data_IF_722773658552
#
_entry.id   IF_722773658552
#
_cell.length_a   1.000
_cell.length_b   1.000
_cell.length_c   1.000
_cell.angle_alpha   90.00
_cell.angle_beta   90.00
_cell.angle_gamma   90.00
#
_symmetry.space_group_name_H-M   'P 1'
#
loop_
_entity.id
_entity.type
_entity.pdbx_description
1 polymer ?
#
# COMPACT_ATOMS: atom_id res chain seq x y z
N UNK A 1 8.73 -38.37 -2.91
CA UNK A 1 10.06 -38.15 -3.66
C UNK A 1 11.00 -37.20 -2.69
N UNK A 2 11.61 -37.75 -2.86
CA UNK A 2 12.68 -36.39 -1.67
C UNK A 2 14.57 -36.12 -2.16
N UNK A 3 14.54 -34.65 -1.76
CA UNK A 3 16.12 -34.79 -2.48
C UNK A 3 16.67 -35.12 -3.94
N UNK A 4 15.52 -34.60 -4.90
CA UNK A 4 15.59 -34.71 -6.26
C UNK A 4 15.36 -33.72 -6.92
N UNK A 5 16.02 -33.62 -7.99
CA UNK A 5 16.42 -32.53 -9.43
C UNK A 5 15.68 -32.63 -10.31
N UNK A 6 15.20 -32.17 -10.78
CA UNK A 6 14.14 -32.69 -12.55
C UNK A 6 14.59 -31.79 -13.39
N UNK A 7 15.67 -31.97 -14.26
CA UNK A 7 15.93 -30.51 -15.13
C UNK A 7 15.00 -29.92 -16.05
N UNK A 8 14.38 -30.40 -16.70
CA UNK A 8 13.62 -29.86 -17.57
C UNK A 8 12.16 -31.05 -17.81
N UNK A 9 11.61 -31.04 -16.71
CA UNK A 9 10.47 -32.22 -16.65
C UNK A 9 9.07 -31.23 -17.87
N UNK A 10 8.58 -32.05 -18.55
CA UNK A 10 7.37 -31.44 -18.54
C UNK A 10 6.20 -31.18 -18.02
N UNK A 11 6.15 -32.44 -17.24
CA UNK A 11 5.27 -32.88 -16.26
C UNK A 11 6.08 -33.09 -14.96
N UNK A 12 6.50 -32.64 -14.09
CA UNK A 12 7.65 -33.14 -13.09
C UNK A 12 6.67 -34.03 -12.30
N UNK A 13 5.82 -33.48 -11.17
CA UNK A 13 5.06 -34.65 -10.37
C UNK A 13 3.67 -35.21 -10.62
N UNK A 14 2.85 -35.99 -10.90
CA UNK A 14 1.40 -35.99 -11.11
C UNK A 14 0.75 -36.88 -9.77
N UNK A 15 0.07 -36.23 -8.97
CA UNK A 15 -0.42 -36.87 -7.56
C UNK A 15 -2.38 -36.52 -7.80
N UNK A 16 -2.12 -36.05 -9.30
CA UNK A 16 -4.00 -35.79 -9.90
C UNK A 16 -4.54 -37.02 -10.92
N UNK A 17 -3.51 -38.07 -11.38
CA UNK A 17 -4.23 -38.54 -12.19
C UNK A 17 -5.16 -40.07 -11.51
N UNK A 18 -4.22 -39.85 -9.91
CA UNK A 18 -4.81 -41.40 -9.42
C UNK A 18 -4.66 -40.91 -7.81
N UNK A 19 -5.47 -41.61 -7.15
CA UNK A 19 -5.90 -41.03 -5.72
C UNK A 19 -4.28 -41.50 -5.02
N UNK A 20 -3.70 -41.01 -4.45
CA UNK A 20 -2.57 -40.90 -3.83
C UNK A 20 -2.62 -40.34 -2.07
N UNK A 21 -2.79 -40.80 -1.18
CA UNK A 21 -3.30 -40.95 0.29
C UNK A 21 -1.54 -41.20 0.77
N UNK A 22 -1.06 -40.28 1.87
CA UNK A 22 -0.10 -39.75 2.65
C UNK A 22 0.92 -39.84 1.53
N UNK A 23 1.18 -38.92 0.35
CA UNK A 23 2.29 -38.30 -0.74
C UNK A 23 3.00 -37.75 0.13
N UNK A 24 4.08 -37.72 0.05
CA UNK A 24 5.11 -36.80 1.19
C UNK A 24 6.27 -36.78 -0.46
N UNK A 25 6.60 -35.02 -0.36
CA UNK A 25 7.48 -34.58 -1.29
C UNK A 25 8.60 -33.50 -0.60
N UNK A 26 9.45 -33.54 -0.52
CA UNK A 26 10.94 -32.83 0.20
C UNK A 26 11.72 -32.20 -0.72
N UNK A 27 12.32 -31.06 -1.13
CA UNK A 27 12.96 -30.58 -1.51
C UNK A 27 12.96 -31.39 -2.68
N UNK A 28 12.27 -31.11 -3.58
CA UNK A 28 12.22 -31.40 -4.89
C UNK A 28 11.75 -30.15 -5.54
N UNK A 29 13.22 -30.44 -6.92
CA UNK A 29 13.37 -29.12 -7.29
C UNK A 29 13.63 -28.90 -9.01
N UNK A 30 13.70 -28.27 -9.57
CA UNK A 30 13.48 -28.13 -11.26
C UNK A 30 13.01 -27.06 -11.94
N UNK A 31 13.04 -27.08 -13.42
CA UNK A 31 12.42 -26.46 -14.32
C UNK A 31 11.31 -26.97 -14.68
N UNK A 32 10.16 -27.54 -14.55
CA UNK A 32 9.15 -27.61 -15.06
C UNK A 32 8.75 -26.45 -16.49
N UNK A 33 7.90 -27.33 -17.32
CA UNK A 33 7.54 -26.58 -18.10
C UNK A 33 6.21 -26.29 -18.67
N UNK A 34 5.31 -27.47 -17.80
CA UNK A 34 3.72 -27.17 -17.94
C UNK A 34 3.23 -26.59 -16.59
N UNK A 35 3.43 -28.09 -15.83
CA UNK A 35 3.33 -28.78 -14.58
C UNK A 35 4.27 -28.56 -13.69
N UNK A 36 4.35 -28.31 -12.89
CA UNK A 36 5.36 -28.57 -11.12
C UNK A 36 4.88 -30.07 -10.87
N UNK A 37 4.18 -29.70 -9.46
CA UNK A 37 3.31 -30.87 -8.62
C UNK A 37 2.29 -30.83 -9.25
N UNK A 38 0.94 -31.73 -9.03
CA UNK A 38 -0.07 -31.99 -9.01
C UNK A 38 -0.89 -32.56 -7.93
N UNK A 39 -1.59 -32.01 -7.20
CA UNK A 39 -2.10 -32.97 -6.63
C UNK A 39 -3.64 -33.21 -6.81
N UNK A 40 -4.81 -34.20 -6.34
CA UNK A 40 -5.75 -34.32 -6.91
C UNK A 40 -6.81 -35.67 -6.55
N UNK A 41 -7.93 -36.23 -6.73
CA UNK A 41 -8.93 -37.52 -7.47
C UNK A 41 -8.85 -37.48 -5.65
N UNK A 42 -9.27 -36.73 -4.99
CA UNK A 42 -9.81 -37.21 -3.08
C UNK A 42 -8.63 -37.42 -2.42
N UNK A 43 -7.18 -37.66 -2.94
CA UNK A 43 -6.27 -37.47 -2.24
C UNK A 43 -5.77 -37.03 -0.90
N UNK A 44 -6.19 -37.91 0.55
CA UNK A 44 -5.73 -37.68 1.62
C UNK A 44 -4.03 -36.88 2.70
N UNK A 45 -3.96 -36.06 3.47
CA UNK A 45 -3.15 -36.38 4.51
C UNK A 45 -1.58 -36.25 3.65
N UNK A 46 -1.58 -35.29 2.26
CA UNK A 46 -0.51 -34.98 1.21
C UNK A 46 0.47 -33.92 1.76
N UNK A 47 1.75 -34.32 1.68
CA UNK A 47 2.96 -32.94 2.04
C UNK A 47 3.70 -32.45 0.96
N UNK A 48 3.89 -31.49 0.35
CA UNK A 48 4.43 -30.99 -0.34
C UNK A 48 5.35 -29.18 0.44
N UNK A 49 6.68 -30.04 0.67
CA UNK A 49 7.53 -29.24 1.31
C UNK A 49 8.74 -28.84 0.44
N UNK A 50 9.19 -27.77 0.78
CA UNK A 50 10.21 -27.22 0.27
C UNK A 50 10.35 -27.47 -1.37
N UNK A 51 9.87 -27.41 -1.99
CA UNK A 51 9.49 -27.85 -3.36
C UNK A 51 9.89 -26.37 -4.14
N UNK A 52 11.15 -26.51 -5.19
CA UNK A 52 11.55 -25.13 -5.79
C UNK A 52 11.73 -25.11 -7.51
N UNK A 53 11.21 -24.37 -7.97
CA UNK A 53 11.09 -23.95 -9.18
C UNK A 53 11.66 -22.70 -9.84
N UNK A 54 12.36 -23.58 -10.46
CA UNK A 54 13.44 -22.08 -11.81
C UNK A 54 13.69 -22.08 -12.96
N UNK A 55 13.36 -21.72 -13.91
CA UNK A 55 14.69 -22.23 -15.21
C UNK A 55 16.00 -22.19 -15.13
N UNK A 56 16.31 -21.45 -14.22
CA UNK A 56 18.37 -21.89 -13.66
C UNK A 56 18.41 -23.24 -13.80
N UNK A 57 17.53 -23.82 -13.09
CA UNK A 57 18.08 -25.45 -12.89
C UNK A 57 18.30 -26.07 -14.24
N UNK A 58 17.65 -26.05 -15.21
CA UNK A 58 18.02 -26.22 -16.23
C UNK A 58 19.16 -25.56 -17.02
N UNK A 59 19.02 -24.55 -16.99
CA UNK A 59 19.93 -23.73 -17.88
C UNK A 59 21.59 -23.94 -17.42
N UNK A 60 21.59 -24.17 -15.99
CA UNK A 60 22.87 -23.86 -15.15
C UNK A 60 22.94 -25.31 -14.90
N UNK A 61 22.70 -26.48 -15.36
CA UNK A 61 23.33 -27.96 -15.03
C UNK A 61 24.36 -28.23 -15.70
N UNK A 62 25.09 -28.68 -14.97
CA UNK A 62 26.27 -29.38 -15.48
C UNK A 62 27.05 -30.01 -16.43
N UNK A 63 25.79 -30.90 -17.02
CA UNK A 63 25.77 -32.19 -17.91
C UNK A 63 24.95 -31.60 -19.28
N UNK A 64 25.73 -30.18 -19.60
CA UNK A 64 25.22 -29.86 -20.71
C UNK A 64 26.68 -29.74 -21.66
N UNK A 65 26.78 -30.87 -22.33
CA UNK A 65 28.32 -31.78 -23.03
C UNK A 65 27.17 -31.59 -24.51
N UNK A 66 28.16 -31.64 -25.58
CA UNK A 66 28.04 -31.60 -27.17
C UNK A 66 26.44 -31.37 -27.72
N UNK A 67 25.96 -32.48 -27.06
CA UNK A 67 24.24 -32.49 -27.27
C UNK A 67 23.44 -31.14 -26.51
N UNK A 68 24.08 -30.65 -26.43
CA UNK A 68 23.06 -29.37 -25.49
C UNK A 68 23.44 -27.83 -25.89
N UNK A 69 23.81 -27.62 -26.53
CA UNK A 69 24.18 -26.16 -27.10
C UNK A 69 23.21 -24.72 -26.84
N UNK A 70 21.82 -24.99 -26.38
CA UNK A 70 20.78 -24.03 -26.47
C UNK A 70 20.83 -24.51 -24.51
N UNK A 71 20.97 -23.59 -23.73
CA UNK A 71 21.33 -22.87 -22.36
C UNK A 71 22.32 -22.51 -21.74
N UNK A 72 23.88 -22.96 -22.53
CA UNK A 72 24.24 -21.25 -22.18
C UNK A 72 23.97 -19.87 -22.08
N UNK A 73 24.09 -19.40 -21.33
CA UNK A 73 23.19 -18.26 -21.09
C UNK A 73 23.10 -16.85 -22.34
N UNK A 74 21.58 -16.33 -22.50
CA UNK A 74 21.45 -15.37 -23.79
C UNK A 74 20.23 -15.85 -23.78
N UNK A 75 19.42 -15.88 -25.38
CA UNK A 75 18.63 -16.26 -26.07
C UNK A 75 17.85 -17.61 -25.68
N UNK A 76 18.53 -18.59 -24.99
CA UNK A 76 17.93 -19.47 -24.34
C UNK A 76 17.35 -19.59 -23.62
N UNK A 77 17.86 -18.88 -22.47
CA UNK A 77 17.12 -18.75 -20.83
C UNK A 77 15.91 -17.59 -20.97
N UNK A 78 15.77 -16.78 -22.12
CA UNK A 78 15.10 -15.96 -22.31
C UNK A 78 13.74 -16.62 -22.65
N UNK A 79 14.15 -17.08 -23.98
CA UNK A 79 12.92 -18.10 -24.44
C UNK A 79 12.45 -18.89 -23.63
N UNK A 80 13.11 -19.98 -22.62
CA UNK A 80 12.63 -20.81 -21.26
C UNK A 80 11.72 -19.82 -20.58
N UNK A 81 12.46 -19.11 -20.15
CA UNK A 81 11.64 -17.80 -18.94
C UNK A 81 9.91 -17.29 -19.71
N UNK A 82 10.20 -16.89 -20.70
CA UNK A 82 8.99 -16.79 -21.44
C UNK A 82 7.86 -17.61 -21.87
N UNK A 83 8.11 -18.78 -22.11
CA UNK A 83 7.57 -20.40 -22.32
C UNK A 83 6.85 -20.82 -20.99
N UNK A 84 7.58 -20.72 -19.66
CA UNK A 84 7.49 -20.75 -18.63
C UNK A 84 6.28 -19.49 -18.22
N UNK A 85 6.72 -18.57 -17.88
CA UNK A 85 5.36 -17.44 -18.02
C UNK A 85 4.55 -17.51 -18.67
N UNK A 86 4.39 -17.43 -19.86
CA UNK A 86 3.43 -18.29 -20.71
C UNK A 86 2.41 -19.38 -20.58
N UNK A 87 2.75 -20.93 -19.76
CA UNK A 87 2.40 -21.73 -19.73
C UNK A 87 2.66 -22.61 -18.20
N UNK A 88 3.50 -22.19 -17.81
CA UNK A 88 4.02 -22.89 -16.11
C UNK A 88 2.19 -22.83 -15.08
N UNK A 89 1.90 -23.60 -15.20
CA UNK A 89 1.18 -23.78 -13.17
C UNK A 89 2.15 -24.82 -12.58
N UNK A 90 2.65 -24.28 -11.42
CA UNK A 90 3.63 -24.37 -10.82
C UNK A 90 3.15 -25.51 -9.67
N UNK A 91 2.37 -24.99 -9.03
CA UNK A 91 1.43 -26.06 -8.14
C UNK A 91 0.01 -26.22 -8.91
N UNK A 92 -0.68 -27.31 -8.63
CA UNK A 92 -1.96 -27.40 -8.85
C UNK A 92 -2.80 -28.18 -7.95
N UNK A 93 -3.72 -27.52 -7.25
CA UNK A 93 -4.74 -28.59 -6.56
C UNK A 93 -5.72 -28.91 -6.66
N UNK A 94 -6.46 -29.86 -7.41
CA UNK A 94 -7.57 -30.03 -7.20
C UNK A 94 -8.00 -30.79 -6.06
N UNK A 95 -9.03 -31.72 -6.10
CA UNK A 95 -9.80 -32.70 -4.97
C UNK A 95 -8.62 -33.36 -4.19
N UNK A 96 -8.67 -32.56 -2.97
CA UNK A 96 -7.27 -33.46 -1.92
C UNK A 96 -7.62 -32.72 -0.21
N UNK A 97 -7.98 -33.67 0.65
CA UNK A 97 -7.94 -33.08 1.88
C UNK A 97 -7.19 -32.92 2.57
N UNK A 98 -7.00 -32.15 3.57
CA UNK A 98 -5.97 -32.13 4.26
C UNK A 98 -4.76 -32.28 3.76
N UNK A 99 -4.57 -31.03 2.71
CA UNK A 99 -2.82 -30.87 2.21
C UNK A 99 -2.03 -30.01 2.40
N UNK A 100 -1.14 -30.03 3.16
CA UNK A 100 0.18 -29.54 3.82
C UNK A 100 0.66 -28.72 2.49
N UNK A 101 1.02 -27.28 2.23
CA UNK A 101 2.38 -26.75 1.57
C UNK A 101 3.45 -26.27 2.67
N UNK A 102 4.31 -26.34 2.30
CA UNK A 102 5.34 -25.91 3.45
C UNK A 102 6.63 -25.39 2.58
N UNK A 103 6.69 -24.26 2.80
CA UNK A 103 8.33 -23.27 2.35
C UNK A 103 8.38 -23.37 0.82
N UNK A 104 7.15 -23.81 -0.03
CA UNK A 104 7.71 -23.72 -1.70
C UNK A 104 7.64 -22.35 -2.52
N UNK A 105 8.36 -22.87 -3.42
CA UNK A 105 8.80 -21.52 -4.21
C UNK A 105 9.05 -21.79 -5.75
N UNK A 106 8.20 -20.51 -6.49
CA UNK A 106 8.27 -20.89 -7.83
C UNK A 106 8.92 -19.12 -7.87
N UNK A 107 9.68 -19.71 -9.57
CA UNK A 107 10.06 -18.30 -10.52
C UNK A 107 9.54 -18.57 -11.82
N UNK A 108 8.88 -17.27 -11.98
CA UNK A 108 8.58 -17.30 -13.37
C UNK A 108 7.56 -18.09 -14.21
N UNK A 109 6.66 -18.10 -13.10
CA UNK A 109 5.50 -19.37 -13.68
C UNK A 109 3.99 -18.10 -14.43
N UNK A 110 3.54 -19.05 -14.88
CA UNK A 110 2.11 -18.21 -15.15
C UNK A 110 0.87 -18.47 -14.20
N UNK A 111 1.06 -19.49 -13.15
CA UNK A 111 0.46 -19.43 -12.13
C UNK A 111 1.69 -20.30 -11.25
N UNK A 112 1.46 -19.27 -9.97
CA UNK A 112 2.48 -19.97 -8.56
C UNK A 112 1.77 -21.18 -8.19
N UNK A 113 0.39 -20.88 -7.51
CA UNK A 113 -0.93 -21.81 -6.81
C UNK A 113 -1.99 -21.60 -7.27
N UNK A 114 -2.30 -23.09 -7.74
CA UNK A 114 -3.60 -22.96 -8.63
C UNK A 114 -4.39 -24.11 -7.82
N UNK A 115 -5.80 -23.80 -7.30
CA UNK A 115 -6.45 -24.27 -6.45
C UNK A 115 -7.45 -24.64 -7.75
N UNK A 116 -7.81 -25.81 -8.14
CA UNK A 116 -8.62 -25.71 -8.74
C UNK A 116 -10.08 -26.48 -8.64
N UNK A 117 -10.96 -26.40 -9.13
CA UNK A 117 -12.45 -27.38 -8.93
C UNK A 117 -12.35 -28.81 -9.62
N UNK A 118 -12.14 -29.75 -8.82
CA UNK A 118 -11.92 -31.24 -9.25
C UNK A 118 -13.98 -31.83 -8.95
N UNK A 119 -14.36 -32.21 -9.80
CA UNK A 119 -15.34 -33.23 -9.90
C UNK A 119 -16.49 -32.67 -8.48
N UNK A 120 -16.73 -31.12 -8.64
CA UNK A 120 -17.39 -30.48 -7.66
C UNK A 120 -16.68 -30.21 -6.13
N UNK A 121 -15.58 -31.00 -5.84
CA UNK A 121 -15.03 -30.33 -4.64
C UNK A 121 -14.01 -29.97 -5.28
N UNK A 122 -13.13 -29.12 -4.15
CA UNK A 122 -11.28 -28.28 -3.85
C UNK A 122 -10.54 -28.86 -2.68
N UNK A 123 -9.28 -27.99 -2.81
CA UNK A 123 -8.08 -28.28 -2.14
C UNK A 123 -9.05 -27.91 -0.85
N UNK A 124 -8.21 -28.54 0.14
CA UNK A 124 -8.25 -28.12 1.45
C UNK A 124 -7.28 -28.62 2.63
N UNK A 125 -6.97 -27.54 3.41
CA UNK A 125 -5.59 -27.81 4.58
C UNK A 125 -4.97 -26.56 4.73
N UNK A 126 -3.51 -26.29 4.55
CA UNK A 126 -2.76 -25.24 4.95
C UNK A 126 -1.45 -25.10 3.43
N UNK A 127 -1.31 -23.97 4.02
CA UNK A 127 -0.24 -23.38 3.09
C UNK A 127 0.65 -22.41 3.87
N UNK A 128 2.14 -22.23 3.96
CA UNK A 128 2.66 -22.38 4.99
C UNK A 128 3.73 -21.92 4.99
N UNK A 129 4.46 -20.31 4.26
CA UNK A 129 5.51 -19.83 3.86
C UNK A 129 6.40 -20.23 2.44
N UNK A 130 4.84 -20.21 1.47
CA UNK A 130 5.04 -20.23 -0.04
C UNK A 130 5.13 -18.91 -0.72
N UNK A 131 6.36 -18.84 -1.83
CA UNK A 131 6.66 -17.84 -2.52
C UNK A 131 6.23 -18.10 -3.84
N UNK A 132 5.77 -16.86 -4.07
CA UNK A 132 5.63 -17.33 -5.88
C UNK A 132 6.75 -15.79 -6.35
N UNK A 133 7.74 -15.46 -7.07
CA UNK A 133 8.46 -14.68 -7.78
C UNK A 133 8.84 -14.62 -8.90
N UNK A 134 8.28 -12.95 -9.90
CA UNK A 134 8.50 -12.93 -11.11
C UNK A 134 7.28 -13.74 -11.72
N UNK A 135 6.10 -13.85 -11.00
CA UNK A 135 5.08 -14.98 -12.01
C UNK A 135 3.71 -14.28 -12.09
N UNK A 136 3.67 -14.45 -13.37
CA UNK A 136 2.20 -13.69 -13.92
C UNK A 136 1.10 -13.61 -12.65
N UNK A 137 0.47 -14.57 -12.49
CA UNK A 137 0.06 -15.13 -11.01
C UNK A 137 -0.17 -15.61 -10.17
N UNK A 138 0.33 -15.12 -9.03
CA UNK A 138 0.54 -15.28 -7.78
C UNK A 138 0.02 -17.19 -7.37
N UNK A 139 -1.18 -16.83 -6.96
CA UNK A 139 -1.90 -17.70 -6.62
C UNK A 139 -3.70 -17.12 -6.86
N UNK A 140 -4.18 -18.24 -7.63
CA UNK A 140 -5.34 -18.52 -8.37
C UNK A 140 -6.36 -19.71 -7.64
N UNK A 141 -7.89 -18.87 -7.44
CA UNK A 141 -9.25 -19.75 -6.03
C UNK A 141 -9.92 -19.88 -7.51
N UNK A 142 -10.00 -21.27 -8.25
CA UNK A 142 -11.19 -21.36 -8.50
C UNK A 142 -12.60 -22.15 -7.64
N UNK A 143 -11.71 -23.33 -6.87
CA UNK A 143 -12.21 -24.44 -6.04
C UNK A 143 -11.41 -24.17 -4.55
N UNK A 144 -12.29 -24.22 -3.52
CA UNK A 144 -11.44 -24.71 -2.11
C UNK A 144 -12.83 -25.73 -2.03
N UNK A 145 -12.37 -26.67 -1.21
CA UNK A 145 -12.80 -28.12 0.04
C UNK A 145 -13.18 -27.14 1.10
N UNK A 146 -14.51 -27.90 1.05
CA UNK A 146 -15.55 -27.75 2.55
C UNK A 146 -14.86 -27.66 3.85
N UNK A 147 -13.38 -27.98 4.01
CA UNK A 147 -13.00 -27.95 5.04
C UNK A 147 -11.83 -26.79 5.43
N UNK A 148 -11.82 -26.37 4.43
CA UNK A 148 -11.29 -24.75 4.06
C UNK A 148 -9.88 -24.25 3.70
N UNK A 149 -9.27 -23.74 3.58
CA UNK A 149 -7.77 -23.66 2.90
C UNK A 149 -7.43 -22.27 3.65
N UNK A 150 -5.94 -22.36 4.44
CA UNK A 150 -5.51 -21.57 4.90
C UNK A 150 -4.12 -21.29 4.58
N UNK A 151 -4.03 -20.16 4.44
CA UNK A 151 -2.61 -19.50 3.50
C UNK A 151 -2.02 -18.37 4.75
N UNK A 152 -0.75 -18.78 5.32
CA UNK A 152 -0.08 -18.12 6.38
C UNK A 152 1.52 -17.61 5.94
N UNK A 153 1.74 -16.60 5.64
CA UNK A 153 3.51 -15.65 4.76
C UNK A 153 3.23 -16.16 3.50
N UNK A 154 2.29 -15.93 2.84
CA UNK A 154 2.20 -16.26 1.60
C UNK A 154 3.02 -15.09 1.18
N UNK A 155 4.50 -14.99 0.10
CA UNK A 155 5.17 -13.88 -0.64
C UNK A 155 4.65 -14.01 -1.83
N UNK A 156 4.22 -13.08 -2.72
CA UNK A 156 3.76 -12.68 -3.92
C UNK A 156 4.20 -11.40 -4.57
N UNK A 157 5.19 -11.69 -5.33
CA UNK A 157 5.93 -11.09 -6.78
C UNK A 157 5.34 -11.37 -7.98
N UNK A 158 5.09 -10.54 -8.64
CA UNK A 158 4.50 -10.53 -10.40
C UNK A 158 5.12 -9.38 -11.28
N UNK A 159 5.07 -10.14 -11.74
CA UNK A 159 6.16 -9.57 -13.12
C UNK A 159 5.56 -8.42 -13.64
N UNK A 160 6.05 -7.32 -14.77
CA UNK A 160 5.43 -5.90 -14.89
C UNK A 160 4.37 -6.41 -16.16
N UNK A 161 3.42 -5.36 -15.99
CA UNK A 161 2.83 -5.87 -17.19
C UNK A 161 2.70 -5.96 -18.49
N UNK A 162 3.85 -6.77 -19.70
CA UNK A 162 4.16 -6.89 -20.66
C UNK A 162 2.97 -7.06 -21.33
N UNK A 163 3.05 -7.40 -22.69
CA UNK A 163 2.28 -7.64 -23.88
C UNK A 163 1.74 -9.01 -24.04
N UNK A 164 0.77 -9.39 -22.65
CA UNK A 164 0.27 -10.80 -22.68
C UNK A 164 -1.33 -10.32 -22.63
N UNK A 165 -1.42 -11.54 -22.93
CA UNK A 165 -3.51 -11.43 -23.37
C UNK A 165 -4.40 -11.58 -21.58
N UNK A 166 -2.91 -12.03 -19.89
CA UNK A 166 -4.27 -12.45 -19.16
C UNK A 166 -3.16 -10.79 -18.28
N UNK A 167 -3.98 -10.21 -17.09
CA UNK A 167 -3.68 -9.37 -16.70
C UNK A 167 -3.00 -9.48 -15.75
N UNK A 168 -1.76 -9.45 -14.83
CA UNK A 168 -0.43 -9.90 -14.05
C UNK A 168 -1.27 -9.50 -12.90
N UNK A 169 -1.54 -10.09 -11.68
CA UNK A 169 -1.62 -9.78 -10.48
C UNK A 169 -1.59 -11.16 -9.16
N UNK A 170 -1.86 -10.92 -8.11
CA UNK A 170 -1.46 -11.83 -7.11
C UNK A 170 -2.33 -12.54 -6.43
N UNK A 171 -3.81 -11.94 -6.22
CA UNK A 171 -4.45 -12.93 -5.51
C UNK A 171 -5.51 -13.29 -6.20
N UNK A 172 -6.48 -13.84 -6.95
CA UNK A 172 -7.36 -14.41 -7.32
C UNK A 172 -8.39 -15.32 -7.29
N UNK A 173 -9.63 -14.65 -7.13
CA UNK A 173 -10.99 -15.48 -6.71
C UNK A 173 -12.21 -15.54 -8.50
N UNK A 174 -12.07 -16.46 -8.50
CA UNK A 174 -12.54 -17.23 -9.99
C UNK A 174 -13.68 -16.68 -9.63
N UNK A 175 -14.63 -16.34 -11.14
CA UNK A 175 -16.22 -16.51 -11.42
C UNK A 175 -16.86 -17.70 -10.51
N UNK A 176 -16.09 -18.99 -10.83
CA UNK A 176 -16.97 -20.23 -10.04
C UNK A 176 -16.46 -20.17 -8.77
N UNK A 177 -15.44 -19.28 -7.69
CA UNK A 177 -15.39 -19.68 -7.02
C UNK A 177 -16.48 -18.89 -5.58
N UNK A 178 -16.82 -20.16 -4.81
CA UNK A 178 -17.96 -19.78 -3.54
C UNK A 178 -17.86 -19.78 -2.23
N UNK A 179 -16.55 -20.15 -1.90
CA UNK A 179 -16.01 -20.53 -0.73
C UNK A 179 -15.32 -19.36 -0.02
N UNK A 180 -14.58 -19.23 1.22
CA UNK A 180 -13.78 -18.07 1.56
C UNK A 180 -12.65 -18.41 1.74
N UNK A 181 -11.83 -17.94 1.79
CA UNK A 181 -9.82 -18.34 1.95
C UNK A 181 -9.52 -16.64 3.03
N UNK A 182 -8.78 -17.48 3.61
CA UNK A 182 -8.05 -16.42 4.89
C UNK A 182 -6.74 -17.06 4.83
N UNK A 183 -6.28 -15.69 4.44
CA UNK A 183 -4.84 -15.16 4.35
C UNK A 183 -4.32 -14.84 5.27
N UNK A 184 -3.15 -15.03 6.39
CA UNK A 184 -2.19 -14.25 7.41
C UNK A 184 -1.07 -14.16 6.78
N UNK A 185 -0.45 -13.07 7.02
CA UNK A 185 0.60 -12.20 7.58
C UNK A 185 1.38 -12.45 5.95
N UNK A 186 0.42 -11.91 5.14
CA UNK A 186 0.62 -11.99 3.63
C UNK A 186 1.61 -10.73 3.21
N UNK A 187 2.87 -10.79 2.31
CA UNK A 187 3.39 -9.89 1.81
C UNK A 187 3.64 -9.43 0.04
N UNK A 188 3.91 -8.58 -0.15
CA UNK A 188 4.01 -7.81 -1.32
C UNK A 188 5.24 -6.83 -1.35
N UNK A 189 6.28 -6.99 -2.03
CA UNK A 189 7.28 -5.79 -1.65
C UNK A 189 7.36 -5.14 -3.15
N UNK A 190 7.83 -6.31 -4.04
CA UNK A 190 9.11 -5.07 -5.08
C UNK A 190 7.64 -5.28 -6.81
N UNK A 191 6.77 -6.21 -6.81
CA UNK A 191 6.53 -6.48 -7.97
C UNK A 191 5.65 -5.70 -8.72
N UNK A 192 5.26 -5.73 -9.79
CA UNK A 192 4.70 -4.47 -10.19
C UNK A 192 2.97 -5.36 -11.01
N UNK A 193 2.09 -5.77 -10.14
CA UNK A 193 0.63 -6.01 -10.35
C UNK A 193 -0.23 -4.87 -11.07
N UNK A 194 -1.24 -5.21 -11.68
CA UNK A 194 -2.10 -3.90 -12.18
C UNK A 194 -3.09 -4.60 -11.25
N UNK A 195 -3.35 -5.65 -10.72
CA UNK A 195 -4.26 -5.74 -9.63
C UNK A 195 -3.66 -6.62 -8.80
N UNK A 196 -3.61 -6.05 -6.85
CA UNK A 196 -2.89 -7.03 -6.06
C UNK A 196 -4.30 -8.15 -5.92
N UNK A 197 -5.39 -7.67 -5.84
CA UNK A 197 -6.29 -8.62 -5.23
C UNK A 197 -7.62 -8.41 -6.22
N UNK A 198 -8.34 -9.81 -7.00
CA UNK A 198 -9.19 -9.46 -7.21
C UNK A 198 -10.09 -10.32 -6.98
N UNK A 199 -11.25 -10.09 -6.39
CA UNK A 199 -12.54 -10.98 -6.13
C UNK A 199 -13.66 -10.99 -6.85
N UNK A 200 -13.99 -12.11 -8.17
CA UNK A 200 -14.80 -12.01 -9.00
C UNK A 200 -16.14 -12.73 -8.37
N UNK A 201 -15.84 -14.25 -7.53
CA UNK A 201 -16.55 -14.37 -6.77
C UNK A 201 -16.00 -14.28 -5.10
N UNK A 202 -16.96 -15.48 -3.99
CA UNK A 202 -16.58 -15.43 -3.24
C UNK A 202 -15.86 -14.74 -2.15
N UNK A 203 -15.30 -15.30 -0.91
CA UNK A 203 -14.37 -13.81 -0.45
C UNK A 203 -13.16 -14.42 0.10
N UNK A 204 -12.09 -13.31 -0.42
CA UNK A 204 -11.00 -13.34 -0.10
C UNK A 204 -10.74 -12.45 1.16
N UNK A 205 -10.56 -12.84 2.62
CA UNK A 205 -9.63 -12.26 3.10
C UNK A 205 -8.48 -12.13 4.47
N UNK A 206 -8.06 -11.21 4.12
CA UNK A 206 -6.60 -10.62 4.81
C UNK A 206 -6.46 -10.36 5.80
N UNK A 207 -5.79 -10.79 7.10
CA UNK A 207 -5.10 -10.15 8.13
C UNK A 207 -3.64 -10.08 8.22
N UNK A 208 -3.09 -9.05 8.98
CA UNK A 208 -2.16 -9.11 9.11
C UNK A 208 -1.15 -8.67 8.01
N UNK A 209 -1.37 -8.30 6.50
CA UNK A 209 -1.10 -8.45 5.69
C UNK A 209 -0.11 -7.17 5.15
N UNK A 210 1.27 -7.06 4.70
CA UNK A 210 1.32 -5.93 3.77
C UNK A 210 1.76 -5.85 2.65
N UNK A 211 1.58 -4.45 2.02
CA UNK A 211 0.57 -4.24 0.49
C UNK A 211 2.11 -3.26 0.49
N UNK A 212 3.21 -3.38 -0.39
CA UNK A 212 4.66 -1.88 -0.99
C UNK A 212 4.10 -2.52 -2.28
N UNK A 213 4.36 -1.29 -2.95
CA UNK A 213 4.19 -1.22 -4.51
C UNK A 213 2.76 -1.85 -4.65
N UNK A 214 1.75 -2.34 -4.43
CA UNK A 214 0.80 -2.98 -4.69
C UNK A 214 -0.24 -2.30 -5.92
N UNK A 215 -0.65 -3.42 -6.30
CA UNK A 215 -1.71 -3.00 -7.65
C UNK A 215 -3.24 -2.24 -7.31
N UNK A 216 -4.24 -2.68 -7.85
CA UNK A 216 -5.51 -2.28 -7.59
C UNK A 216 -5.93 -3.37 -6.66
N UNK A 217 -6.83 -2.73 -5.72
CA UNK A 217 -7.83 -3.75 -5.22
C UNK A 217 -9.29 -4.26 -5.85
N UNK A 218 -9.56 -5.47 -6.56
CA UNK A 218 -10.66 -5.19 -6.85
C UNK A 218 -12.06 -6.54 -6.50
N UNK A 219 -12.89 -5.64 -6.38
CA UNK A 219 -14.20 -6.49 -6.38
C UNK A 219 -15.00 -6.37 -7.04
N UNK A 220 -15.14 -7.82 -7.95
CA UNK A 220 -15.82 -7.48 -9.18
C UNK A 220 -16.92 -8.58 -8.92
N UNK A 221 -17.50 -8.84 -7.86
CA UNK A 221 -19.09 -9.43 -7.06
C UNK A 221 -18.76 -10.53 -6.22
N UNK A 222 -17.34 -10.30 -5.78
CA UNK A 222 -16.60 -11.15 -4.71
C UNK A 222 -16.89 -10.05 -3.37
N UNK A 223 -16.22 -10.62 -2.21
CA UNK A 223 -16.24 -9.83 -1.19
C UNK A 223 -14.47 -9.71 -0.54
N UNK A 224 -13.86 -8.76 -0.65
CA UNK A 224 -12.74 -8.87 -0.24
C UNK A 224 -12.61 -8.45 1.48
N UNK A 225 -12.01 -9.12 2.49
CA UNK A 225 -12.23 -8.62 3.84
C UNK A 225 -10.56 -8.14 4.21
N UNK A 226 -10.20 -6.66 4.46
CA UNK A 226 -8.75 -6.07 4.95
C UNK A 226 -8.44 -6.32 6.35
N UNK A 227 -7.91 -7.07 7.29
CA UNK A 227 -8.05 -6.51 8.71
C UNK A 227 -6.20 -6.07 9.02
N UNK A 228 -6.28 -5.15 9.56
CA UNK A 228 -5.00 -5.20 10.02
C UNK A 228 -3.92 -5.07 9.20
N UNK A 229 -4.37 -4.88 8.02
CA UNK A 229 -3.71 -4.21 6.42
C UNK A 229 -3.32 -2.97 6.30
N UNK A 230 -1.75 -2.86 6.14
CA UNK A 230 -0.84 -2.19 6.18
C UNK A 230 -0.93 -1.93 4.51
N UNK A 231 -1.23 -0.76 3.65
CA UNK A 231 -1.39 -0.60 2.39
C UNK A 231 -0.74 0.70 1.96
N UNK A 232 0.75 0.90 1.71
CA UNK A 232 1.72 1.70 1.72
C UNK A 232 1.97 2.50 0.30
N UNK A 233 2.00 2.27 -1.14
CA UNK A 233 1.86 2.98 -2.31
C UNK A 233 1.86 2.31 -3.40
N UNK A 234 1.00 2.72 -4.38
CA UNK A 234 0.86 2.00 -5.35
C UNK A 234 1.81 2.33 -7.02
N UNK A 235 2.26 1.58 -7.31
CA UNK A 235 3.24 1.52 -8.12
C UNK A 235 2.91 2.68 -9.51
N UNK A 236 1.47 2.60 -9.67
CA UNK A 236 1.01 3.41 -10.78
C UNK A 236 0.18 4.54 -10.46
N UNK A 237 0.25 5.18 -9.30
CA UNK A 237 -0.43 6.19 -8.96
C UNK A 237 -0.91 6.33 -7.60
N UNK A 238 -2.44 6.94 -7.32
CA UNK A 238 -3.02 6.61 -6.20
C UNK A 238 -4.10 5.06 -6.86
N UNK A 239 -4.03 4.30 -5.15
CA UNK A 239 -4.49 3.18 -4.96
C UNK A 239 -6.19 3.75 -4.99
N UNK A 240 -6.45 2.24 -6.30
CA UNK A 240 -7.91 2.25 -6.30
C UNK A 240 -8.69 0.70 -5.54
N UNK A 241 -9.45 0.98 -4.79
CA UNK A 241 -10.29 0.13 -4.38
C UNK A 241 -11.39 0.41 -5.74
N UNK A 242 -11.82 -0.85 -6.43
CA UNK A 242 -12.48 -0.89 -7.63
C UNK A 242 -13.74 -1.87 -7.01
N UNK A 243 -14.68 -1.17 -7.19
CA UNK A 243 -15.88 -2.21 -6.74
C UNK A 243 -17.16 -2.34 -7.94
N UNK A 244 -17.07 -3.39 -8.24
CA UNK A 244 -18.11 -3.39 -9.14
C UNK A 244 -19.01 -5.08 -9.56
N UNK A 245 -20.20 -5.04 -10.09
CA UNK A 245 -21.09 -6.22 -10.10
C UNK A 245 -21.32 -6.61 -8.91
N UNK A 246 -21.42 -5.84 -8.29
CA UNK A 246 -22.37 -6.49 -6.78
C UNK A 246 -21.01 -6.78 -5.75
N UNK A 247 -19.66 -6.68 -5.75
CA UNK A 247 -18.72 -6.95 -4.88
C UNK A 247 -18.90 -6.14 -3.53
N UNK A 248 -17.87 -6.36 -3.09
CA UNK A 248 -18.15 -5.25 -1.40
C UNK A 248 -16.54 -5.62 -1.00
N UNK A 249 -15.77 -4.69 -0.28
CA UNK A 249 -14.50 -4.33 0.24
C UNK A 249 -15.22 -3.60 1.76
N UNK A 250 -14.15 -4.33 2.67
CA UNK A 250 -14.14 -4.15 3.90
C UNK A 250 -12.97 -3.65 4.70
N UNK A 251 -12.76 -3.29 5.53
CA UNK A 251 -11.30 -2.67 5.54
C UNK A 251 -11.74 -2.76 7.29
N UNK A 252 -10.87 -3.41 8.22
CA UNK A 252 -10.72 -2.93 9.72
C UNK A 252 -9.04 -2.85 10.36
N UNK A 253 -9.25 -1.95 11.43
CA UNK A 253 -7.85 -1.25 11.60
C UNK A 253 -6.54 -1.78 10.08
N UNK A 254 -7.04 -1.14 9.35
CA UNK A 254 -5.95 -0.89 8.30
C UNK A 254 -5.58 0.27 8.90
N UNK A 255 -3.83 0.44 7.62
CA UNK A 255 -3.21 1.62 7.60
C UNK A 255 -3.38 1.50 5.89
N UNK A 256 -4.19 2.80 5.56
CA UNK A 256 -4.21 3.33 4.10
C UNK A 256 -3.88 4.42 3.72
N UNK A 257 -2.66 4.01 2.62
CA UNK A 257 -2.03 5.60 1.97
C UNK A 257 -2.53 5.56 0.61
N UNK A 258 -3.28 7.20 0.29
CA UNK A 258 -3.50 7.55 -0.92
C UNK A 258 -4.74 6.56 -1.81
N UNK A 259 -5.76 6.22 -0.84
CA UNK A 259 -6.61 5.54 -1.59
C UNK A 259 -8.35 6.22 -1.93
N UNK A 260 -8.57 5.56 -2.89
CA UNK A 260 -9.60 6.03 -3.98
C UNK A 260 -10.80 5.15 -4.12
N UNK A 261 -11.75 5.13 -4.31
CA UNK A 261 -13.06 3.98 -4.16
C UNK A 261 -13.52 4.73 -5.77
N UNK A 262 -13.67 3.52 -6.47
CA UNK A 262 -14.30 3.72 -7.74
C UNK A 262 -15.28 2.39 -7.59
N UNK A 263 -16.93 2.77 -8.17
CA UNK A 263 -17.78 2.22 -8.59
C UNK A 263 -19.07 1.24 -7.21
N UNK A 264 -18.25 1.60 -6.08
CA UNK A 264 -19.05 1.03 -4.79
C UNK A 264 -19.02 2.12 -3.49
N UNK A 265 -19.33 1.10 -2.23
CA UNK A 265 -18.81 1.97 -1.06
C UNK A 265 -17.50 0.79 -0.72
N UNK A 266 -17.17 1.37 0.43
CA UNK A 266 -16.41 0.45 1.18
C UNK A 266 -16.89 0.59 2.94
N UNK A 267 -17.01 -0.59 3.90
CA UNK A 267 -17.37 -0.62 4.84
C UNK A 267 -16.13 -0.46 5.91
N UNK A 268 -15.38 0.67 6.33
CA UNK A 268 -14.46 1.12 7.15
C UNK A 268 -14.56 1.31 8.44
N UNK A 269 -13.64 0.75 9.23
CA UNK A 269 -13.95 0.33 10.75
C UNK A 269 -12.32 0.95 11.15
N UNK A 270 -12.26 1.96 12.17
CA UNK A 270 -10.73 1.95 12.96
C UNK A 270 -9.55 1.84 12.46
N UNK A 271 -9.94 2.59 11.12
CA UNK A 271 -8.85 2.65 9.74
C UNK A 271 -8.26 3.79 10.04
N UNK A 272 -6.91 3.85 9.94
CA UNK A 272 -6.14 4.89 9.91
C UNK A 272 -5.90 5.17 8.29
N UNK A 273 -6.54 6.31 7.95
CA UNK A 273 -6.30 7.05 6.30
C UNK A 273 -5.32 8.16 6.02
N UNK A 274 -4.30 8.40 5.19
CA UNK A 274 -3.42 9.31 4.75
C UNK A 274 -3.63 9.47 3.64
N UNK A 275 -3.68 10.79 2.95
CA UNK A 275 -3.24 11.33 2.30
C UNK A 275 -4.80 11.44 0.80
N UNK A 276 -5.98 11.50 1.28
CA UNK A 276 -6.95 12.13 0.41
C UNK A 276 -7.14 12.90 -0.14
N UNK A 277 -7.02 13.01 -1.74
CA UNK A 277 -7.34 14.12 -2.52
C UNK A 277 -8.61 14.42 -2.26
N UNK A 278 -8.52 15.63 -1.32
CA UNK A 278 -10.19 16.34 -0.87
C UNK A 278 -10.78 16.76 -2.13
N UNK A 279 -12.09 16.86 -1.95
CA UNK A 279 -13.41 17.20 -3.13
C UNK A 279 -13.34 18.55 -3.69
N UNK A 280 -13.47 18.40 -4.81
CA UNK A 280 -13.62 19.58 -5.59
C UNK A 280 -14.56 20.36 -4.83
N UNK A 281 -14.29 22.30 -5.31
CA UNK A 281 -15.06 23.07 -4.60
C UNK A 281 -15.55 22.93 -3.04
N UNK A 282 -14.35 22.38 -2.17
CA UNK A 282 -14.19 22.67 -1.06
C UNK A 282 -14.07 24.49 -0.41
N UNK A 283 -14.98 24.78 0.49
CA UNK A 283 -14.61 26.17 0.60
C UNK A 283 -13.78 26.31 2.45
N UNK A 284 -13.06 25.27 2.36
CA UNK A 284 -12.61 25.20 4.13
C UNK A 284 -11.68 24.44 3.83
N UNK A 285 -10.03 24.30 4.18
CA UNK A 285 -9.13 23.39 3.89
C UNK A 285 -8.78 23.55 5.50
N UNK A 286 -8.14 22.38 6.40
CA UNK A 286 -7.77 22.30 7.80
C UNK A 286 -6.27 21.28 8.22
N UNK A 287 -5.73 21.59 9.00
CA UNK A 287 -4.94 20.49 9.61
C UNK A 287 -5.28 20.60 11.18
N UNK A 288 -5.75 19.70 12.11
CA UNK A 288 -5.30 19.22 13.35
C UNK A 288 -4.23 18.49 13.80
N UNK A 289 -3.59 19.08 14.37
CA UNK A 289 -2.30 18.64 15.17
C UNK A 289 -2.29 17.81 16.43
N UNK A 290 -2.77 16.45 16.30
CA UNK A 290 -2.74 15.46 17.27
C UNK A 290 -1.32 14.51 17.31
N UNK A 291 -1.46 13.88 18.13
CA UNK A 291 0.04 12.67 18.24
C UNK A 291 0.66 12.31 16.78
N UNK A 292 -0.57 12.26 15.70
CA UNK A 292 0.17 11.89 14.01
C UNK A 292 -1.12 13.25 13.64
N UNK A 293 -0.60 14.16 12.65
CA UNK A 293 -1.04 15.37 12.24
C UNK A 293 -2.06 14.56 11.32
N UNK A 294 -3.57 15.01 11.28
CA UNK A 294 -4.92 14.94 10.60
C UNK A 294 -4.78 16.22 9.61
N UNK A 295 -4.23 15.32 8.22
CA UNK A 295 -4.03 16.75 7.37
C UNK A 295 -5.33 16.40 6.36
N UNK A 296 -6.19 18.56 5.85
CA UNK A 296 -6.89 17.85 5.06
C UNK A 296 -6.96 19.48 4.33
N UNK A 297 -6.31 19.49 3.38
CA UNK A 297 -5.72 20.36 2.40
C UNK A 297 -4.69 21.48 2.75
N UNK A 298 -4.24 21.42 4.03
CA UNK A 298 -3.03 21.96 4.79
C UNK A 298 -2.07 21.05 5.70
N UNK A 299 -0.95 21.02 6.24
CA UNK A 299 -0.34 20.12 6.95
C UNK A 299 1.20 21.29 7.33
N UNK A 300 1.45 21.08 8.81
CA UNK A 300 2.44 21.21 9.36
C UNK A 300 3.83 20.69 8.99
N UNK A 301 4.88 21.28 8.66
CA UNK A 301 6.41 20.78 8.28
C UNK A 301 6.96 20.29 9.71
N UNK A 302 7.21 18.67 9.79
CA UNK A 302 7.76 18.38 11.06
C UNK A 302 9.27 18.91 11.03
N UNK A 303 10.02 19.15 10.16
CA UNK A 303 11.29 19.95 9.83
C UNK A 303 10.99 20.56 8.44
N UNK A 304 11.85 21.71 9.13
CA UNK A 304 11.92 22.71 8.08
C UNK A 304 13.24 23.86 7.97
N UNK A 305 13.68 25.05 7.16
CA UNK A 305 14.35 25.54 7.72
C UNK A 305 14.38 26.52 8.80
N UNK A 306 15.29 26.52 9.68
CA UNK A 306 15.09 26.83 10.94
C UNK A 306 13.84 26.31 12.43
N UNK A 307 13.29 25.35 11.87
CA UNK A 307 12.23 24.81 12.37
C UNK A 307 12.11 23.42 12.95
N UNK A 308 11.70 22.73 14.35
CA UNK A 308 11.46 22.03 14.64
C UNK A 308 10.16 21.79 15.27
N UNK A 309 9.36 20.71 15.04
CA UNK A 309 7.97 20.81 15.70
C UNK A 309 8.09 18.83 16.15
N UNK A 310 7.52 19.53 17.06
CA UNK A 310 6.89 18.23 18.00
C UNK A 310 6.09 17.85 18.83
N UNK A 311 5.06 17.00 18.74
CA UNK A 311 3.77 16.51 19.30
C UNK A 311 3.58 16.64 20.37
N UNK A 312 3.03 17.35 21.78
CA UNK A 312 2.72 17.31 23.23
C UNK A 312 1.57 17.56 23.71
N UNK A 313 1.15 17.27 24.73
CA UNK A 313 -0.75 17.21 25.36
C UNK A 313 -0.73 18.19 26.24
N UNK A 314 -1.34 18.86 26.26
CA UNK A 314 -1.63 20.81 27.06
C UNK A 314 -2.93 20.53 27.30
N UNK A 315 -3.38 20.02 28.76
CA UNK A 315 -4.67 20.37 29.27
C UNK A 315 -5.59 19.34 28.79
N UNK A 316 -4.95 18.11 28.59
CA UNK A 316 -5.60 16.92 28.04
C UNK A 316 -5.78 16.71 26.01
N UNK A 317 -5.60 18.22 25.83
CA UNK A 317 -5.43 18.03 24.52
C UNK A 317 -4.45 17.79 23.62
N UNK A 318 -4.15 17.18 22.19
CA UNK A 318 -3.19 17.02 21.78
C UNK A 318 -2.57 18.09 21.15
N UNK A 319 -1.52 18.63 20.76
CA UNK A 319 -0.51 19.68 20.27
C UNK A 319 0.67 19.36 19.66
N UNK A 320 1.28 20.33 18.52
CA UNK A 320 2.32 20.39 18.66
C UNK A 320 3.21 21.84 18.77
N UNK A 321 4.46 21.52 19.34
CA UNK A 321 5.11 23.31 19.77
C UNK A 321 6.56 22.76 18.77
N UNK A 322 6.94 24.06 18.77
CA UNK A 322 8.02 24.28 17.87
C UNK A 322 9.36 24.41 19.28
N UNK A 323 10.45 23.54 18.68
CA UNK A 323 11.33 23.44 19.77
C UNK A 323 12.89 24.03 18.99
N UNK A 324 13.68 25.16 20.02
CA UNK A 324 14.78 24.97 19.41
C UNK A 324 15.59 24.46 19.55
N UNK A 325 16.56 24.59 18.55
CA UNK A 325 17.41 23.50 18.65
C UNK A 325 19.02 23.93 18.65
N UNK A 326 20.09 23.51 19.77
CA UNK A 326 20.56 24.01 20.51
C UNK A 326 21.76 24.91 19.31
N UNK A 327 22.19 24.88 17.98
CA UNK A 327 23.04 25.11 17.47
C UNK A 327 22.36 26.41 16.51
N UNK A 328 21.25 27.04 16.86
CA UNK A 328 20.76 27.86 15.65
C UNK A 328 20.29 29.41 17.25
N UNK A 329 21.65 29.93 16.59
CA UNK A 329 21.32 31.48 17.30
C UNK A 329 20.22 32.56 17.15
N UNK A 330 18.92 32.20 16.88
CA UNK A 330 17.51 33.03 17.01
C UNK A 330 16.72 33.06 17.85
N UNK A 331 16.23 34.33 18.49
CA UNK A 331 15.47 34.66 19.13
C UNK A 331 13.67 33.47 18.98
N UNK A 332 13.66 33.51 17.98
CA UNK A 332 11.85 32.92 17.75
C UNK A 332 11.65 31.75 17.33
N UNK A 333 10.88 31.37 17.50
CA UNK A 333 10.18 29.70 16.52
C UNK A 333 9.01 30.24 15.81
N UNK A 334 9.65 28.80 14.23
CA UNK A 334 8.88 29.09 13.38
C UNK A 334 7.87 27.81 13.31
N UNK A 335 6.73 28.20 12.74
CA UNK A 335 5.98 26.87 12.32
C UNK A 335 5.42 27.19 11.14
N UNK A 336 6.27 26.42 10.15
CA UNK A 336 5.62 26.39 8.79
C UNK A 336 4.55 25.32 8.25
N UNK A 337 3.17 26.52 7.56
CA UNK A 337 2.09 25.29 7.21
C UNK A 337 2.28 25.33 5.42
N UNK A 338 2.07 24.52 5.14
CA UNK A 338 1.93 23.95 3.86
C UNK A 338 0.46 23.92 3.02
N UNK A 339 -0.29 24.00 1.98
CA UNK A 339 -1.32 23.94 1.19
C UNK A 339 -1.07 23.34 0.38
N UNK A 340 -1.78 22.04 0.47
CA UNK A 340 -1.57 20.94 -0.54
C UNK A 340 -3.51 20.59 -0.98
N UNK A 341 -4.03 21.79 -1.95
CA UNK A 341 -5.11 21.54 -1.94
C UNK A 341 -5.05 22.67 -3.24
N UNK A 342 -5.34 22.26 -4.29
CA UNK A 342 -4.79 23.48 -5.86
C UNK A 342 -5.97 24.52 -6.00
N UNK A 343 -6.77 24.63 -5.30
CA UNK A 343 -7.85 25.47 -5.09
C UNK A 343 -7.84 26.43 -4.66
N UNK A 344 -7.08 26.27 -3.38
CA UNK A 344 -6.07 27.69 -2.65
C UNK A 344 -4.71 27.86 -3.10
N UNK A 345 -4.26 26.89 -3.77
CA UNK A 345 -3.03 27.94 -4.57
C UNK A 345 -2.37 28.56 -5.87
N UNK A 346 -1.61 29.22 -5.52
CA UNK A 346 -1.79 30.23 -6.85
C UNK A 346 -2.91 31.60 -7.66
N UNK A 347 -2.52 32.05 -6.24
CA UNK A 347 -4.06 32.85 -6.16
C UNK A 347 -5.38 32.35 -6.42
N UNK A 348 -6.05 31.05 -6.55
CA UNK A 348 -6.87 31.01 -6.57
C UNK A 348 -8.42 31.10 -5.49
N UNK A 349 -7.62 31.46 -4.60
CA UNK A 349 -8.43 32.24 -3.55
C UNK A 349 -7.83 32.97 -2.66
N UNK A 350 -8.04 34.31 -3.34
CA UNK A 350 -7.59 35.14 -3.23
C UNK A 350 -7.77 35.84 -1.58
N UNK A 351 -9.24 35.52 -1.47
CA UNK A 351 -10.09 36.11 -0.05
C UNK A 351 -9.86 35.10 0.94
N UNK A 352 -9.46 34.79 1.90
CA UNK A 352 -9.35 33.89 2.99
C UNK A 352 -9.69 34.47 4.20
N UNK A 353 -10.11 33.96 5.20
CA UNK A 353 -9.98 33.65 6.66
C UNK A 353 -9.10 32.50 7.21
N UNK A 354 -8.10 33.08 7.87
CA UNK A 354 -7.43 32.06 8.76
C UNK A 354 -7.74 31.81 10.32
N UNK A 355 -7.76 30.81 10.82
CA UNK A 355 -8.04 30.20 12.12
C UNK A 355 -6.95 29.42 12.66
N UNK A 356 -6.68 30.13 14.10
CA UNK A 356 -5.68 28.89 14.41
C UNK A 356 -5.94 29.35 15.95
N UNK A 357 -5.87 27.59 16.12
CA UNK A 357 -6.15 27.37 17.86
C UNK A 357 -4.92 27.13 18.50
N UNK A 358 -4.22 27.73 19.69
CA UNK A 358 -3.44 27.82 20.38
C UNK A 358 -3.90 27.15 21.93
N UNK A 359 -2.88 27.13 22.74
CA UNK A 359 -2.54 27.31 23.64
C UNK A 359 -1.86 27.95 24.05
N UNK A 360 -2.32 29.48 25.15
CA UNK A 360 -1.25 30.23 25.65
C UNK A 360 -0.41 29.92 26.54
N UNK A 361 0.83 29.91 26.17
CA UNK A 361 1.32 29.96 27.02
C UNK A 361 2.83 30.49 27.02
N UNK A 362 3.64 31.22 27.82
CA UNK A 362 4.49 32.02 27.91
C UNK A 362 4.13 33.59 27.37
N UNK A 363 4.96 34.62 27.88
CA UNK A 363 4.73 35.60 27.34
C UNK A 363 5.57 36.52 26.06
N UNK A 364 4.59 36.97 24.77
CA UNK A 364 5.23 37.70 23.94
C UNK A 364 4.28 38.46 23.17
N UNK A 365 4.61 37.79 21.68
CA UNK A 365 4.05 37.68 20.71
C UNK A 365 4.39 36.53 19.61
N UNK A 366 2.92 36.51 18.75
CA UNK A 366 3.17 35.62 17.20
C UNK A 366 2.69 36.80 16.20
N UNK A 367 3.01 35.97 15.21
CA UNK A 367 2.91 36.81 14.48
C UNK A 367 2.35 36.17 12.98
N UNK A 368 1.11 35.83 12.44
CA UNK A 368 0.74 35.30 11.30
C UNK A 368 1.44 36.09 9.95
N UNK A 369 2.51 35.15 9.26
CA UNK A 369 2.90 35.74 7.63
C UNK A 369 2.47 34.83 6.81
N UNK A 370 2.19 34.94 5.75
CA UNK A 370 1.90 34.31 4.44
C UNK A 370 2.15 35.02 3.25
N UNK A 371 2.02 34.34 2.05
CA UNK A 371 2.62 34.30 0.55
C UNK A 371 1.34 35.02 0.18
N UNK A 372 1.28 36.33 -0.01
CA UNK A 372 0.57 37.30 -0.61
C UNK A 372 0.71 37.83 -2.13
N UNK A 373 -0.12 38.12 -2.83
CA UNK A 373 -0.21 38.56 -4.50
C UNK A 373 0.24 40.08 -4.08
N UNK A 374 0.31 40.49 -3.29
CA UNK A 374 0.83 42.30 -3.04
C UNK A 374 2.39 42.51 -3.64
N UNK A 375 2.32 43.52 -4.65
CA UNK A 375 3.51 43.71 -4.94
C UNK A 375 4.05 45.07 -3.84
N UNK A 376 3.44 45.71 -3.07
CA UNK A 376 3.78 46.58 -2.30
C UNK A 376 4.80 45.90 -1.13
N UNK A 377 4.98 44.64 -0.68
CA UNK A 377 5.56 43.86 0.09
C UNK A 377 6.35 43.60 -1.19
N UNK A 378 7.66 44.14 -0.52
CA UNK A 378 9.02 43.98 -0.74
C UNK A 378 9.81 42.43 0.29
N UNK A 379 9.43 41.25 -0.24
CA UNK A 379 10.20 40.08 -0.04
C UNK A 379 10.92 39.25 -0.60
N UNK A 380 11.85 38.50 -0.10
CA UNK A 380 13.44 37.67 -0.51
C UNK A 380 12.99 37.11 -1.63
N UNK A 381 12.22 36.78 -1.84
CA UNK A 381 11.37 35.37 -3.02
C UNK A 381 10.63 36.02 -4.10
N UNK A 382 10.51 37.71 -3.98
CA UNK A 382 9.82 37.96 -5.32
C UNK A 382 8.47 39.06 -4.45
N UNK A 383 7.90 39.94 -5.22
CA UNK A 383 6.96 41.01 -4.15
C UNK A 383 6.16 40.25 -3.68
N UNK A 384 5.36 40.88 -2.48
CA UNK A 384 4.19 40.22 -1.67
C UNK A 384 4.86 38.75 -0.93
N UNK A 385 5.77 37.98 -1.10
CA UNK A 385 6.62 37.18 -0.39
C UNK A 385 6.48 37.98 1.00
N UNK A 386 6.42 37.06 2.61
CA UNK A 386 6.35 37.40 3.54
C UNK A 386 5.34 38.46 3.92
N UNK A 387 4.04 38.41 3.59
CA UNK A 387 3.07 39.45 4.05
C UNK A 387 2.58 39.09 5.63
N UNK A 388 3.03 40.04 6.47
CA UNK A 388 2.00 40.34 7.77
C UNK A 388 0.64 40.15 8.04
N UNK A 389 -0.24 39.50 8.23
CA UNK A 389 -1.68 39.18 8.20
C UNK A 389 -1.97 39.94 9.79
N UNK A 390 -1.44 38.90 10.57
CA UNK A 390 -2.07 39.76 12.33
C UNK A 390 -0.79 39.31 12.89
N UNK A 391 -0.75 40.54 14.08
CA UNK A 391 0.01 40.00 15.05
C UNK A 391 -0.66 39.69 16.08
N UNK A 392 -0.52 38.90 17.50
CA UNK A 392 -1.48 38.36 18.69
C UNK A 392 -0.31 38.42 19.66
N UNK A 393 -0.72 38.83 20.89
CA UNK A 393 0.35 39.22 22.25
C UNK A 393 -0.46 38.00 22.96
N UNK A 394 0.53 37.17 23.37
CA UNK A 394 0.97 35.75 24.54
C UNK A 394 1.19 36.45 25.87
N UNK A 395 -0.44 36.02 27.02
CA UNK A 395 -0.20 36.38 27.91
C UNK A 395 -0.07 35.52 28.58
N UNK A 396 0.51 34.20 28.94
CA UNK A 396 0.68 33.25 29.53
C UNK A 396 -0.55 32.80 30.49
N UNK A 397 -2.03 32.97 29.85
CA UNK A 397 -3.41 32.48 30.12
C UNK A 397 -3.38 30.65 30.90
N UNK A 398 -2.36 30.13 29.92
CA UNK A 398 -2.28 28.73 29.99
C UNK A 398 -3.64 28.27 30.09
N UNK A 399 -4.48 28.80 28.97
CA UNK A 399 -6.01 28.61 28.32
C UNK A 399 -6.07 28.55 26.87
N UNK A 400 -6.69 27.59 25.97
CA UNK A 400 -6.93 27.68 24.67
C UNK A 400 -7.35 28.80 24.06
N UNK A 401 -7.46 29.04 22.85
CA UNK A 401 -7.57 30.49 22.53
C UNK A 401 -7.89 30.35 20.82
N UNK A 402 -8.11 30.57 20.20
CA UNK A 402 -8.36 31.30 18.68
C UNK A 402 -8.11 32.63 18.45
N UNK A 403 -7.27 32.62 17.35
CA UNK A 403 -7.11 33.81 16.53
C UNK A 403 -7.14 33.79 15.28
N UNK A 404 -7.97 34.89 14.83
CA UNK A 404 -8.53 34.83 13.85
C UNK A 404 -8.13 36.01 12.68
N UNK A 405 -7.98 35.95 11.64
CA UNK A 405 -7.62 36.96 10.32
C UNK A 405 -8.24 36.68 9.00
N UNK A 406 -8.59 37.81 8.47
CA UNK A 406 -9.22 37.81 7.15
C UNK A 406 -7.89 38.79 6.22
N UNK A 407 -7.68 37.42 4.90
CA UNK A 407 -6.89 38.35 4.67
C UNK A 407 -7.20 37.99 2.61
N UNK A 408 -6.97 39.31 1.51
CA UNK A 408 -7.58 39.58 0.83
C UNK A 408 -7.21 39.22 -0.58
N UNK A 409 -5.57 39.46 -0.33
CA UNK A 409 -4.88 38.78 -1.58
C UNK A 409 -3.62 37.67 -1.35
N UNK A 410 -4.32 36.29 -1.00
CA UNK A 410 -3.51 35.31 -0.96
C UNK A 410 -3.27 34.50 -2.09
N UNK A 411 -1.85 33.79 -2.43
CA UNK A 411 -1.13 33.93 -3.66
C UNK A 411 -0.91 32.31 -3.18
N UNK A 412 -0.19 31.94 -1.70
CA UNK A 412 0.29 30.09 -1.75
C UNK A 412 0.43 29.90 -2.51
N UNK A 413 1.56 30.19 -3.00
CA UNK A 413 2.71 29.59 -4.01
C UNK A 413 4.05 28.88 -3.61
N UNK A 414 4.42 28.92 -2.42
CA UNK A 414 4.95 28.70 -1.73
C UNK A 414 6.40 29.48 -1.18
N UNK A 415 6.17 30.55 -1.85
CA UNK A 415 7.26 31.57 -1.63
C UNK A 415 7.71 31.96 -0.48
N UNK A 416 6.82 31.36 0.89
CA UNK A 416 7.75 31.54 1.90
C UNK A 416 8.68 30.45 2.20
N UNK A 417 10.03 29.78 1.96
CA UNK A 417 10.37 29.29 2.21
C UNK A 417 10.12 27.53 1.87
N UNK A 418 8.97 27.22 0.54
CA UNK A 418 8.87 26.59 0.02
C UNK A 418 7.17 26.37 0.76
N UNK A 419 7.02 26.95 2.32
CA UNK A 419 5.50 27.10 2.90
C UNK A 419 4.59 28.45 2.05
N UNK A 420 3.60 27.73 2.70
CA UNK A 420 2.53 29.05 2.60
C UNK A 420 2.39 30.23 3.04
N UNK A 421 2.50 29.63 4.43
CA UNK A 421 1.72 30.43 5.48
C UNK A 421 3.12 30.10 6.89
N UNK A 422 3.76 31.17 7.71
CA UNK A 422 4.32 30.97 9.06
C UNK A 422 3.93 31.10 10.23
N UNK A 423 4.42 30.57 11.21
CA UNK A 423 3.78 31.64 12.61
C UNK A 423 5.18 31.93 12.63
N UNK A 424 5.68 33.27 13.09
CA UNK A 424 6.42 33.49 13.57
C UNK A 424 6.60 34.02 14.85
N UNK A 425 7.14 33.85 16.22
CA UNK A 425 6.77 33.28 17.64
C UNK A 425 7.85 33.92 18.54
N UNK A 426 7.68 35.27 19.33
CA UNK A 426 9.05 35.88 19.40
C UNK A 426 8.94 35.67 21.25
N UNK A 427 8.12 34.77 21.78
CA UNK A 427 8.32 34.53 23.52
C UNK A 427 9.32 33.70 24.04
N UNK A 428 9.48 34.09 24.98
CA UNK A 428 9.97 32.98 26.27
C UNK A 428 10.07 31.59 26.07
N UNK A 429 9.01 31.15 25.11
CA UNK A 429 7.95 29.71 25.24
C UNK A 429 7.30 29.72 24.10
N UNK A 430 7.27 28.63 23.49
CA UNK A 430 6.11 28.34 21.97
C UNK A 430 5.04 27.87 23.14
N UNK A 431 4.12 28.74 22.25
CA UNK A 431 2.45 27.61 22.16
C UNK A 431 2.53 27.01 21.49
N UNK A 432 1.98 25.99 22.32
CA UNK A 432 0.99 25.12 21.24
C UNK A 432 -0.14 25.00 20.40
N UNK A 433 0.14 24.46 19.07
CA UNK A 433 -1.05 24.74 18.27
C UNK A 433 -1.74 23.25 17.86
N UNK A 434 -2.98 23.70 18.26
CA UNK A 434 -3.70 22.09 17.98
C UNK A 434 -4.59 21.96 16.49
N UNK A 435 -4.75 23.21 16.07
CA UNK A 435 -5.12 22.99 14.64
C UNK A 435 -4.96 24.66 13.90
N UNK A 436 -5.13 24.56 12.43
CA UNK A 436 -4.89 25.69 11.51
C UNK A 436 -6.06 25.53 10.76
N UNK A 437 -7.00 26.44 10.18
CA UNK A 437 -7.78 26.27 9.36
C UNK A 437 -8.09 27.35 8.44
N UNK A 438 -8.24 27.63 7.19
CA UNK A 438 -8.27 28.28 5.67
C UNK A 438 -9.70 28.24 5.35
N UNK A 439 -10.76 29.20 4.93
CA UNK A 439 -11.66 29.42 4.44
C UNK A 439 -11.67 30.30 3.17
N UNK A 440 -12.58 29.96 2.92
CA UNK A 440 -12.69 30.78 1.23
C UNK A 440 -13.97 32.32 2.03
N UNK A 441 -13.26 33.28 1.70
CA UNK A 441 -14.38 34.62 2.09
C UNK A 441 -15.23 34.82 0.49
N UNK A 442 -16.45 34.98 0.83
CA UNK A 442 -17.49 35.28 -0.29
C UNK A 442 -16.83 36.88 -0.61
#
# INVERSE_FOLDING_TARGET
VINSTFLNPYYLADFSSYRCDDHYLDYVAGAPLRTGISVGKGSKNGEVRNAMFNGHYWCRAPYQDKNFTEGKGGSGLASLLKYQNENLEAFVFGYCENELQFENFNFNSRIGLHFITEGGNGASGFVLGHGSDYTKMGVVFDGVGKNGLVLVNTECDVDEPGQSADEPGCFVAGKGFKSAVTLYNTMFWWGKPRFSVKAQSGTLRFELAHFNQYGQIRAEGGRIELVNVYLNKNHYGDTEFVIENGGSIQTTGCQLFGTRVSGGKVDSRFDAHYGFPLPEGLKEISVTLDRIQKKAGIYLGESADFSKNVPVVKDGRAAWVGVKEPDIKRKGYYMYFYIDYPEFKDGKAPSVAISVDYFDEGAGYAEIVYDSSDELVKGPNGPGSWKLAKVFKLTDSKTWKTVECTVKDALFSGRCNGADLRLNIVPEECPAVASMKISKVE
#
